data_IF_911229161600
#
_entry.id   IF_911229161600
#
_cell.length_a   1.000
_cell.length_b   1.000
_cell.length_c   1.000
_cell.angle_alpha   90.00
_cell.angle_beta   90.00
_cell.angle_gamma   90.00
#
_symmetry.space_group_name_H-M   'P 1'
#
loop_
_entity.id
_entity.type
_entity.pdbx_description
1 polymer ?
#
# COMPACT_ATOMS: atom_id res chain seq x y z
N UNK A 1 7.90 -0.45 -23.04
CA UNK A 1 7.59 -1.12 -22.19
C UNK A 1 7.18 -0.80 -20.73
N UNK A 2 5.97 -0.90 -20.38
CA UNK A 2 5.43 0.08 -19.11
C UNK A 2 5.87 -1.33 -18.34
N UNK A 3 6.85 -1.34 -17.50
CA UNK A 3 7.51 -2.19 -16.49
C UNK A 3 6.36 -1.60 -15.10
N UNK A 4 5.26 -3.16 -15.30
CA UNK A 4 4.29 -2.68 -13.72
C UNK A 4 5.63 -2.32 -12.71
N UNK A 5 5.57 -1.52 -11.48
CA UNK A 5 6.21 -0.79 -10.88
C UNK A 5 5.50 -2.16 -9.47
N UNK A 6 4.46 -2.46 -9.73
CA UNK A 6 3.99 -3.01 -8.91
C UNK A 6 3.57 -4.91 -9.51
N UNK A 7 4.32 -5.84 -8.80
CA UNK A 7 3.79 -7.42 -9.34
C UNK A 7 2.46 -7.47 -9.20
N UNK A 8 1.55 -8.41 -9.70
CA UNK A 8 0.55 -9.03 -9.44
C UNK A 8 0.00 -9.65 -8.30
N UNK A 9 1.19 -9.81 -7.42
CA UNK A 9 1.35 -10.44 -6.34
C UNK A 9 1.36 -8.91 -5.11
N UNK A 10 1.73 -7.94 -5.33
CA UNK A 10 1.67 -6.83 -5.05
C UNK A 10 0.47 -6.08 -5.08
N UNK A 11 -0.16 -6.41 -6.00
CA UNK A 11 -1.47 -5.64 -6.43
C UNK A 11 -2.62 -6.71 -4.96
N UNK A 12 -2.90 -7.58 -5.41
CA UNK A 12 -3.51 -8.85 -4.92
C UNK A 12 -3.50 -8.61 -3.56
N UNK A 13 -1.95 -8.01 -2.74
CA UNK A 13 -1.62 -8.13 -1.53
C UNK A 13 -2.56 -6.63 -1.12
N UNK A 14 -2.34 -5.02 -2.01
CA UNK A 14 -3.10 -4.65 -1.87
C UNK A 14 -4.84 -4.24 -1.53
N UNK A 15 -5.15 -5.38 -2.89
CA UNK A 15 -6.21 -5.54 -2.48
C UNK A 15 -7.39 -6.39 -1.66
N UNK A 16 -6.41 -7.30 -1.05
CA UNK A 16 -6.62 -7.80 0.16
C UNK A 16 -6.45 -6.75 1.64
N UNK A 17 -6.00 -6.14 1.56
CA UNK A 17 -5.89 -5.02 2.69
C UNK A 17 -7.28 -3.95 2.37
N UNK A 18 -7.04 -3.48 1.39
CA UNK A 18 -8.93 -2.73 1.06
C UNK A 18 -9.91 -3.60 0.98
N UNK A 19 -9.80 -4.33 0.71
CA UNK A 19 -11.11 -5.36 0.94
C UNK A 19 -11.68 -5.94 2.40
N UNK A 20 -10.59 -6.76 3.00
CA UNK A 20 -10.83 -7.59 4.20
C UNK A 20 -10.63 -6.74 5.29
N UNK A 21 -9.41 -4.82 5.18
CA UNK A 21 -9.59 -4.45 6.28
C UNK A 21 -9.55 -3.15 6.30
N UNK A 22 -10.17 -2.67 4.93
CA UNK A 22 -11.19 -1.10 4.75
C UNK A 22 -9.78 -0.42 4.43
N UNK A 23 -8.70 -0.71 4.38
CA UNK A 23 -7.53 0.32 3.74
C UNK A 23 -7.59 1.22 2.59
N UNK A 24 -8.33 2.53 2.84
CA UNK A 24 -8.83 3.50 2.19
C UNK A 24 -7.52 4.22 1.00
N UNK A 25 -6.35 4.29 1.99
CA UNK A 25 -4.98 4.91 1.32
C UNK A 25 -3.52 4.78 2.23
N UNK A 26 -2.80 4.95 1.32
CA UNK A 26 -1.51 4.95 1.79
C UNK A 26 -1.36 5.71 1.27
N UNK A 27 -0.75 7.12 2.35
CA UNK A 27 0.27 8.24 2.12
C UNK A 27 2.03 8.05 2.45
N UNK A 28 2.50 7.82 1.68
CA UNK A 28 4.23 7.95 1.58
C UNK A 28 5.02 9.25 1.65
N UNK A 29 4.81 10.15 2.58
CA UNK A 29 5.50 10.49 2.80
C UNK A 29 7.35 10.73 3.43
N UNK A 30 8.03 11.69 3.67
CA UNK A 30 9.46 11.63 4.09
C UNK A 30 9.52 11.31 5.85
N UNK A 31 8.34 11.23 6.25
CA UNK A 31 7.82 10.72 7.73
C UNK A 31 8.04 9.39 7.69
N UNK A 32 7.51 8.61 6.63
CA UNK A 32 7.08 7.07 6.39
C UNK A 32 6.17 7.25 5.49
N UNK A 33 5.41 5.88 6.38
CA UNK A 33 3.88 5.08 5.54
C UNK A 33 2.98 5.53 6.48
N UNK A 34 2.27 6.42 5.88
CA UNK A 34 0.64 6.37 6.52
C UNK A 34 -0.21 5.80 6.26
N UNK A 35 -1.34 5.29 7.01
CA UNK A 35 -2.54 4.35 6.78
C UNK A 35 -3.76 5.36 7.36
N UNK A 36 -4.84 5.04 6.47
CA UNK A 36 -5.79 5.62 7.60
C UNK A 36 -6.52 4.89 8.69
N UNK A 37 -6.08 3.62 8.90
CA UNK A 37 -6.37 2.69 9.97
C UNK A 37 -5.93 2.10 10.92
N UNK A 38 -4.19 2.37 10.69
CA UNK A 38 -2.99 1.72 11.20
C UNK A 38 -3.44 0.96 12.22
N UNK A 39 -4.55 1.14 13.30
CA UNK A 39 -4.25 0.46 14.40
C UNK A 39 -4.88 -0.88 14.03
N UNK A 40 -6.47 -1.22 13.30
CA UNK A 40 -6.91 -1.82 12.97
C UNK A 40 -6.36 -3.00 11.76
N UNK A 41 -5.13 -2.29 10.78
CA UNK A 41 -4.42 -3.16 9.68
C UNK A 41 -3.57 -3.59 10.57
N UNK A 42 -2.87 -3.03 11.41
CA UNK A 42 -1.58 -3.77 12.80
C UNK A 42 -2.01 -4.61 13.26
N UNK A 43 -3.83 -4.86 14.09
CA UNK A 43 -4.14 -5.54 14.96
C UNK A 43 -4.65 -7.08 13.62
N UNK A 44 -4.60 -6.68 12.93
CA UNK A 44 -5.39 -8.11 12.06
C UNK A 44 -4.10 -8.39 11.01
N UNK A 45 -2.92 -7.69 10.56
CA UNK A 45 -1.62 -8.14 10.04
C UNK A 45 -0.49 -8.98 11.48
N UNK A 46 -1.16 -8.43 12.85
CA UNK A 46 -0.49 -8.66 13.78
C UNK A 46 -0.91 -10.46 14.44
N UNK A 47 -2.51 -10.72 13.61
CA UNK A 47 -2.77 -12.12 13.64
C UNK A 47 -2.59 -13.13 12.92
N UNK A 48 -1.78 -12.65 11.45
CA UNK A 48 -1.65 -13.45 10.86
C UNK A 48 -0.07 -13.54 10.83
N UNK A 49 0.71 -14.79 10.25
CA UNK A 49 2.33 -14.43 11.40
C UNK A 49 3.09 -14.80 9.70
N UNK A 50 2.56 -13.08 8.71
CA UNK A 50 3.33 -12.80 7.77
C UNK A 50 3.52 -11.45 7.91
N UNK A 51 4.66 -11.29 7.77
CA UNK A 51 5.09 -9.40 8.20
C UNK A 51 4.57 -8.59 6.94
N UNK A 52 3.21 -8.34 7.32
CA UNK A 52 2.36 -7.81 6.17
C UNK A 52 3.24 -6.37 5.88
N UNK A 53 3.37 -5.99 7.06
CA UNK A 53 3.95 -4.48 7.42
C UNK A 53 5.41 -3.94 6.46
N UNK A 54 6.08 -5.49 6.38
CA UNK A 54 7.36 -5.32 5.55
C UNK A 54 6.83 -5.56 4.03
N UNK A 55 6.11 -6.12 3.79
CA UNK A 55 5.86 -6.45 2.38
C UNK A 55 5.39 -5.13 1.82
N UNK A 56 4.77 -4.35 2.68
CA UNK A 56 3.91 -3.07 2.24
C UNK A 56 5.23 -2.15 2.27
N UNK A 57 6.16 -1.99 3.14
CA UNK A 57 7.27 -1.00 3.00
C UNK A 57 7.94 -1.40 1.94
N UNK A 58 7.85 -2.54 1.76
CA UNK A 58 8.81 -2.79 -0.56
C UNK A 58 7.67 -2.30 -0.82
N UNK A 59 6.80 -2.34 -1.14
CA UNK A 59 5.88 -2.01 -2.55
C UNK A 59 5.95 -0.30 -2.14
N UNK A 60 6.11 0.21 -0.89
CA UNK A 60 5.64 1.98 -0.84
C UNK A 60 7.40 2.23 -1.04
N UNK A 61 8.22 1.71 -0.66
CA UNK A 61 9.86 1.70 -1.20
C UNK A 61 10.15 1.56 -2.59
N UNK A 62 9.94 0.75 -3.38
CA UNK A 62 9.49 0.82 -5.05
C UNK A 62 9.31 1.47 -5.76
N UNK A 63 7.57 2.34 -5.02
CA UNK A 63 7.08 3.37 -5.83
C UNK A 63 7.65 4.38 -5.50
N UNK A 64 7.99 4.90 -3.76
CA UNK A 64 9.02 6.49 -3.92
C UNK A 64 10.10 6.27 -4.73
N UNK A 65 11.00 4.94 -4.71
CA UNK A 65 12.21 5.09 -6.05
C UNK A 65 11.29 5.63 -6.83
N UNK A 66 10.44 4.90 -7.56
CA UNK A 66 9.86 5.51 -8.95
C UNK A 66 9.44 6.78 -9.19
N UNK A 67 8.49 6.95 -8.49
CA UNK A 67 7.75 8.16 -8.22
C UNK A 67 8.97 9.70 -7.88
N UNK A 68 9.87 8.98 -7.32
CA UNK A 68 11.14 9.98 -6.76
C UNK A 68 10.19 11.27 -6.17
N UNK A 69 9.35 10.82 -5.40
CA UNK A 69 8.44 12.26 -5.15
C UNK A 69 7.29 11.78 -3.88
N UNK A 70 6.86 12.36 -3.00
CA UNK A 70 6.08 12.02 -1.86
C UNK A 70 4.32 11.68 -2.73
N UNK A 71 4.05 10.79 -2.30
CA UNK A 71 2.88 10.00 -2.87
C UNK A 71 2.14 9.40 -1.97
N UNK A 72 0.53 9.45 -2.61
CA UNK A 72 -0.41 8.58 -1.79
C UNK A 72 -1.73 7.89 -2.88
N UNK A 73 -1.59 6.58 -2.41
CA UNK A 73 -2.37 5.68 -3.21
C UNK A 73 -3.80 5.78 -2.25
N UNK A 74 -4.57 6.11 -3.43
CA UNK A 74 -6.22 6.16 -3.02
C UNK A 74 -6.35 4.39 -3.84
N UNK A 75 -7.14 3.55 -2.58
CA UNK A 75 -8.25 2.68 -3.21
C UNK A 75 -9.27 3.21 -3.11
N UNK A 76 -9.63 2.70 -4.57
CA UNK A 76 -10.95 2.91 -4.88
C UNK A 76 -11.88 1.48 -4.75
N UNK A 77 -13.44 1.44 -5.20
CA UNK A 77 -13.92 0.37 -5.07
C UNK A 77 -13.37 -0.44 -6.40
N UNK A 78 -13.02 -1.52 -5.85
CA UNK A 78 -12.36 -2.73 -7.12
C UNK A 78 -11.22 -2.96 -6.92
N UNK A 79 -10.39 -3.49 -7.72
CA UNK A 79 -8.94 -3.67 -8.39
C UNK A 79 -8.54 -2.55 -8.12
N UNK A 80 -9.29 -1.51 -8.51
CA UNK A 80 -8.56 -0.15 -8.78
C UNK A 80 -8.39 0.39 -7.79
N UNK A 81 -6.60 1.10 -7.75
CA UNK A 81 -5.86 2.26 -6.83
C UNK A 81 -5.14 3.13 -7.78
N UNK A 82 -5.55 4.67 -7.41
CA UNK A 82 -4.80 5.85 -8.05
C UNK A 82 -3.73 6.10 -7.44
N UNK A 83 -2.66 6.13 -7.43
CA UNK A 83 -1.48 7.24 -7.46
C UNK A 83 -1.36 8.22 -8.02
N UNK A 84 -1.56 9.35 -6.62
CA UNK A 84 -1.85 10.93 -6.63
C UNK A 84 -0.24 11.39 -5.96
N UNK A 85 0.62 12.00 -6.61
CA UNK A 85 1.40 12.78 -6.11
C UNK A 85 1.31 13.45 -5.46
N UNK A 86 2.33 13.96 -4.11
CA UNK A 86 1.99 14.99 -2.70
C UNK A 86 3.02 15.95 -2.80
#
# INVERSE_FOLDING_TARGET
MSENILSLEDVKFLEILHTKFGLQFIRCDDSGVKINNEQLIAKATSNQSFDNMFYLSEITKKLKYRLNSNFQLNFSTGLNFHVERI
#
